data_IF_501570615336
#
_entry.id   IF_501570615336
#
_cell.length_a   1.000
_cell.length_b   1.000
_cell.length_c   1.000
_cell.angle_alpha   90.00
_cell.angle_beta   90.00
_cell.angle_gamma   90.00
#
_symmetry.space_group_name_H-M   'P 1'
#
loop_
_entity.id
_entity.type
_entity.pdbx_description
1 polymer ?
#
# COMPACT_ATOMS: atom_id res chain seq x y z
N UNK A 1 4.53 -2.20 18.86
CA UNK A 1 4.16 -1.56 17.51
C UNK A 1 5.05 -1.87 16.83
N UNK A 2 4.97 -2.41 15.32
CA UNK A 2 5.80 -2.17 14.50
C UNK A 2 5.72 -0.57 13.91
N UNK A 3 6.90 0.40 14.69
CA UNK A 3 7.34 1.16 14.48
C UNK A 3 8.40 1.53 13.44
N UNK A 4 8.61 2.14 12.46
CA UNK A 4 9.28 1.95 11.14
C UNK A 4 9.40 3.48 10.33
N UNK A 5 9.61 4.08 11.16
CA UNK A 5 9.96 5.62 10.40
C UNK A 5 10.98 5.45 9.02
N UNK A 6 10.42 5.81 8.05
CA UNK A 6 11.54 6.08 6.66
C UNK A 6 11.91 7.03 7.14
N UNK A 7 13.61 6.43 7.74
CA UNK A 7 14.80 7.53 7.94
C UNK A 7 15.50 8.15 6.61
N UNK A 8 15.50 7.16 5.45
CA UNK A 8 16.07 7.78 4.14
C UNK A 8 15.01 8.79 3.50
N UNK A 9 15.30 9.40 2.31
CA UNK A 9 15.10 9.85 1.67
C UNK A 9 14.31 9.48 0.59
N UNK A 10 12.87 9.90 0.84
CA UNK A 10 11.66 8.63 0.29
C UNK A 10 10.33 9.47 0.12
N UNK A 11 10.17 9.32 -0.68
CA UNK A 11 8.44 9.68 -0.96
C UNK A 11 7.97 9.76 0.50
N UNK A 12 7.81 8.91 1.32
CA UNK A 12 7.25 8.75 2.54
C UNK A 12 7.50 9.04 3.55
N UNK A 13 9.29 9.43 3.49
CA UNK A 13 9.60 10.75 4.92
C UNK A 13 8.79 11.11 5.80
N UNK A 14 8.80 11.32 6.83
CA UNK A 14 7.85 11.60 7.70
C UNK A 14 7.24 11.10 8.87
N UNK A 15 6.75 9.86 7.53
CA UNK A 15 5.25 8.84 7.79
C UNK A 15 5.80 7.66 8.67
N UNK A 16 4.47 7.48 9.79
CA UNK A 16 4.89 5.85 9.95
C UNK A 16 3.99 4.99 9.69
N UNK A 17 4.64 3.96 9.47
CA UNK A 17 3.58 2.62 9.11
C UNK A 17 3.03 1.88 10.31
N UNK A 18 2.05 1.92 10.46
CA UNK A 18 0.91 1.24 11.78
C UNK A 18 -0.07 0.34 11.63
N UNK A 19 -0.46 -0.58 12.22
CA UNK A 19 -0.89 -1.70 12.19
C UNK A 19 -1.88 -1.32 13.16
N UNK A 20 -3.07 -0.78 12.91
CA UNK A 20 -3.89 -0.42 14.37
C UNK A 20 -4.91 -1.76 14.67
N UNK A 21 -4.50 -3.29 14.20
CA UNK A 21 -5.24 -4.31 14.07
C UNK A 21 -4.68 -4.60 15.72
N UNK A 22 -3.64 -3.66 15.84
CA UNK A 22 -2.83 -3.86 17.55
C UNK A 22 -3.23 -3.55 18.46
N UNK A 23 -3.83 -2.45 18.39
CA UNK A 23 -4.15 -1.23 19.38
C UNK A 23 -5.60 -1.98 19.96
N UNK A 24 -5.78 -1.61 21.09
CA UNK A 24 -6.61 -2.15 22.28
C UNK A 24 -8.10 -0.87 21.82
N UNK A 25 -8.14 0.29 21.43
CA UNK A 25 -8.66 1.17 21.09
C UNK A 25 -9.67 1.02 19.63
N UNK A 26 -10.39 0.87 19.49
CA UNK A 26 -11.08 0.80 17.95
C UNK A 26 -11.82 2.64 17.69
N UNK A 27 -12.57 2.49 16.51
CA UNK A 27 -12.44 3.64 15.55
C UNK A 27 -11.17 4.48 14.61
N UNK A 28 -10.53 3.48 14.41
CA UNK A 28 -9.30 3.54 13.40
C UNK A 28 -9.52 3.57 11.72
N UNK A 29 -9.18 4.34 10.36
CA UNK A 29 -9.60 4.18 9.38
C UNK A 29 -9.90 3.02 9.09
N UNK A 30 -10.33 2.69 8.11
CA UNK A 30 -10.89 1.48 7.77
C UNK A 30 -10.09 0.90 6.41
N UNK A 31 -9.82 0.11 5.66
CA UNK A 31 -9.19 -0.58 4.98
C UNK A 31 -9.76 -0.16 3.81
N UNK A 32 -8.70 0.67 2.59
CA UNK A 32 -9.28 1.60 1.53
C UNK A 32 -9.11 0.83 0.35
N UNK A 33 -8.24 -0.45 -0.05
CA UNK A 33 -7.85 -1.19 -0.70
C UNK A 33 -6.88 -2.15 -0.50
N UNK A 34 -6.67 -2.84 -1.20
CA UNK A 34 -5.48 -4.26 -1.14
C UNK A 34 -4.00 -3.95 -2.14
N UNK A 35 -3.15 -3.52 -1.28
CA UNK A 35 -1.82 -3.27 -1.67
C UNK A 35 -1.00 -4.75 -2.25
N UNK A 36 -0.38 -4.50 -3.45
CA UNK A 36 0.86 -5.82 -3.32
C UNK A 36 0.30 -7.28 -3.96
N UNK A 37 -1.08 -7.13 -4.45
CA UNK A 37 -1.60 -8.54 -4.31
C UNK A 37 -0.79 -9.54 -5.26
N UNK A 38 -0.39 -9.65 -5.86
CA UNK A 38 0.64 -10.57 -7.01
C UNK A 38 1.61 -10.93 -5.47
N UNK A 39 2.26 -10.25 -5.00
CA UNK A 39 3.30 -10.74 -4.10
C UNK A 39 3.12 -11.41 -3.14
N UNK A 40 2.03 -11.99 -2.85
CA UNK A 40 1.47 -13.48 -1.85
C UNK A 40 1.75 -14.61 -2.88
N UNK A 41 2.11 -14.54 -3.93
CA UNK A 41 2.93 -15.42 -5.20
C UNK A 41 3.93 -16.04 -4.13
N UNK A 42 4.95 -14.67 -4.02
CA UNK A 42 5.92 -14.67 -3.53
C UNK A 42 6.20 -15.48 -2.02
N UNK A 43 4.85 -15.80 -1.41
CA UNK A 43 4.67 -15.97 -0.04
C UNK A 43 4.25 -17.48 -0.20
N UNK A 44 3.95 -18.22 -1.33
CA UNK A 44 3.62 -19.73 -1.33
C UNK A 44 2.17 -19.95 -1.73
N UNK A 45 1.38 -18.59 -2.33
CA UNK A 45 0.40 -18.82 -2.59
C UNK A 45 0.04 -19.40 -4.11
N UNK A 46 -0.79 -20.77 -4.53
CA UNK A 46 -0.89 -21.08 -5.70
C UNK A 46 -1.06 -20.12 -6.66
N UNK A 47 -1.13 -19.49 -7.81
CA UNK A 47 -1.22 -18.69 -9.07
C UNK A 47 -3.03 -18.94 -9.12
N UNK A 48 -2.89 -20.12 -9.33
CA UNK A 48 -4.77 -20.32 -9.73
C UNK A 48 -5.47 -19.96 -8.56
N UNK A 49 -5.19 -19.34 -7.20
CA UNK A 49 -6.20 -19.04 -6.75
C UNK A 49 -6.55 -17.26 -6.44
N UNK A 50 -5.79 -16.75 -7.59
CA UNK A 50 -5.36 -15.31 -7.67
C UNK A 50 -6.65 -14.71 -8.03
N UNK A 51 -7.40 -15.44 -8.84
CA UNK A 51 -8.83 -14.82 -9.43
C UNK A 51 -10.12 -14.82 -8.15
N UNK A 52 -10.18 -15.90 -7.33
CA UNK A 52 -10.96 -15.93 -6.29
C UNK A 52 -10.59 -15.44 -5.30
N UNK A 53 -9.23 -14.68 -5.17
CA UNK A 53 -8.53 -13.82 -3.88
C UNK A 53 -8.86 -12.40 -4.03
N UNK A 54 -8.85 -12.27 -5.77
CA UNK A 54 -9.35 -10.52 -6.19
C UNK A 54 -10.52 -10.17 -6.41
N UNK A 55 -11.20 -11.35 -6.76
CA UNK A 55 -12.80 -11.48 -6.80
C UNK A 55 -13.39 -11.45 -5.06
N UNK A 56 -12.75 -12.04 -3.97
CA UNK A 56 -13.28 -12.04 -2.73
C UNK A 56 -12.62 -9.78 -2.39
N UNK A 57 -11.46 -10.30 -2.60
CA UNK A 57 -11.53 -8.47 -2.07
C UNK A 57 -12.18 -7.71 -2.71
N UNK A 58 -12.52 -7.47 -3.68
CA UNK A 58 -13.55 -6.57 -4.92
C UNK A 58 -14.85 -6.92 -3.88
N UNK A 59 -15.39 -7.59 -3.45
CA UNK A 59 -16.65 -7.75 -3.18
C UNK A 59 -16.53 -7.52 -0.92
N UNK A 60 -15.72 -7.34 -0.68
CA UNK A 60 -15.47 -6.54 0.22
C UNK A 60 -14.79 -5.17 0.58
N UNK A 61 -15.09 -4.72 -0.91
CA UNK A 61 -14.83 -3.16 -1.54
C UNK A 61 -13.26 -2.90 -1.36
N UNK A 62 -12.67 -3.82 -1.45
CA UNK A 62 -11.20 -3.49 -1.36
C UNK A 62 -10.57 -3.87 -2.77
N UNK A 63 -10.24 -2.55 -3.75
CA UNK A 63 -9.94 -2.53 -5.34
C UNK A 63 -8.71 -3.79 -4.75
N UNK A 64 -8.02 -4.41 -5.74
CA UNK A 64 -6.93 -5.09 -5.79
C UNK A 64 -5.94 -4.30 -6.67
N UNK A 65 -4.99 -3.85 -6.23
CA UNK A 65 -3.81 -3.61 -6.85
C UNK A 65 -2.35 -4.66 -6.45
N UNK A 66 -1.76 -4.65 -8.18
CA UNK A 66 -0.42 -5.55 -7.57
C UNK A 66 0.83 -4.65 -7.28
N UNK A 67 0.58 -2.83 -6.61
CA UNK A 67 1.23 -1.92 -6.41
C UNK A 67 0.57 -1.16 -5.20
N UNK A 68 0.55 0.06 -4.79
CA UNK A 68 -0.27 1.19 -3.96
C UNK A 68 -1.36 1.48 -5.16
N UNK A 69 -2.32 2.29 -4.24
CA UNK A 69 -3.68 2.49 -4.79
C UNK A 69 -2.93 3.90 -6.01
N UNK A 70 -3.97 4.32 -7.06
CA UNK A 70 -3.06 5.02 -8.24
C UNK A 70 -3.47 6.76 -7.51
N UNK A 71 -3.98 7.06 -6.54
CA UNK A 71 -3.45 8.14 -5.74
C UNK A 71 -2.38 8.33 -4.92
N UNK A 72 -1.74 7.07 -4.41
CA UNK A 72 -0.27 7.04 -3.73
C UNK A 72 0.43 6.88 -5.05
N UNK A 73 0.19 5.68 -5.57
CA UNK A 73 1.31 5.85 -6.86
C UNK A 73 1.93 7.18 -7.53
N UNK A 74 0.94 8.11 -8.00
CA UNK A 74 0.98 9.81 -8.56
C UNK A 74 2.00 10.48 -7.63
N UNK A 75 1.45 10.33 -6.08
CA UNK A 75 2.14 10.58 -5.70
C UNK A 75 3.47 10.62 -5.40
N UNK A 76 3.79 8.95 -4.87
CA UNK A 76 5.28 8.80 -5.54
C UNK A 76 6.50 9.24 -6.29
N UNK A 77 5.18 8.88 -8.21
CA UNK A 77 5.60 9.53 -9.32
C UNK A 77 6.12 10.65 -9.19
N UNK A 78 5.28 11.83 -8.60
CA UNK A 78 5.32 13.32 -7.88
C UNK A 78 6.50 13.50 -7.92
N UNK A 79 6.84 12.98 -6.63
CA UNK A 79 7.88 13.47 -5.69
C UNK A 79 9.19 12.75 -6.55
N UNK A 80 9.17 11.63 -7.06
CA UNK A 80 10.45 11.55 -8.15
C UNK A 80 10.70 12.17 -8.89
N UNK A 81 9.59 12.98 -9.69
CA UNK A 81 9.74 13.93 -10.54
C UNK A 81 10.49 15.34 -10.38
N UNK A 82 9.65 15.59 -8.98
CA UNK A 82 10.45 16.94 -8.68
C UNK A 82 12.12 16.72 -8.18
N UNK A 83 12.21 15.98 -7.68
CA UNK A 83 13.29 15.15 -7.01
C UNK A 83 14.46 15.38 -8.11
N UNK A 84 14.00 14.59 -9.26
CA UNK A 84 15.30 14.79 -10.71
C UNK A 84 15.03 15.76 -11.41
N UNK A 85 13.91 16.90 -10.93
CA UNK A 85 14.10 17.86 -11.75
C UNK A 85 13.45 17.66 -13.03
N UNK A 86 12.94 16.79 -13.33
CA UNK A 86 11.69 16.42 -14.64
C UNK A 86 10.69 17.75 -15.04
N UNK A 87 10.02 17.55 -13.30
CA UNK A 87 8.33 19.25 -12.98
C UNK A 87 9.31 19.86 -12.16
N UNK A 88 9.02 21.54 -12.12
CA UNK A 88 8.90 22.40 -10.74
C UNK A 88 8.53 21.68 -9.84
N UNK A 89 9.69 22.16 -8.76
CA UNK A 89 9.01 21.74 -7.38
C UNK A 89 8.28 22.43 -6.75
#
# INVERSE_FOLDING_TARGET
>A
HMYGPVEREHAFQGLDFVHPERFQESGWAPPEFAAFVSSIIESGVDPGRMDDIRARLRELGLEPYDCLSPALMDYVATWVAKKSGAIAS
#
